data_IF_461745402843
#
_entry.id   IF_461745402843
#
_cell.length_a   1.000
_cell.length_b   1.000
_cell.length_c   1.000
_cell.angle_alpha   90.00
_cell.angle_beta   90.00
_cell.angle_gamma   90.00
#
_symmetry.space_group_name_H-M   'P 1'
#
loop_
_entity.id
_entity.type
_entity.pdbx_description
1 polymer ?
#
# COMPACT_ATOMS: atom_id res chain seq x y z
N UNK A 1 23.30 -61.57 5.09
CA UNK A 1 24.17 -62.76 4.24
C UNK A 1 23.59 -62.20 3.05
N UNK A 2 24.41 -61.92 1.98
CA UNK A 2 24.38 -61.78 0.49
C UNK A 2 23.51 -61.12 -0.13
N UNK A 3 24.04 -60.37 -1.01
CA UNK A 3 25.00 -60.41 -2.61
C UNK A 3 25.27 -58.67 -3.07
N UNK A 4 26.44 -58.70 -3.11
CA UNK A 4 26.35 -58.00 -4.77
C UNK A 4 27.73 -57.69 -5.24
N UNK A 5 28.83 -58.87 -5.52
CA UNK A 5 30.24 -58.59 -5.54
C UNK A 5 30.70 -58.37 -7.07
N UNK A 6 29.47 -57.88 -7.70
CA UNK A 6 29.46 -57.91 -9.41
C UNK A 6 30.44 -56.21 -9.93
N UNK A 7 30.27 -55.18 -9.00
CA UNK A 7 30.36 -53.91 -9.08
C UNK A 7 31.84 -53.81 -9.33
N UNK A 8 32.79 -54.46 -8.82
CA UNK A 8 34.62 -54.26 -8.62
C UNK A 8 35.30 -54.92 -10.10
N UNK A 9 34.67 -55.83 -10.59
CA UNK A 9 34.97 -56.96 -11.62
C UNK A 9 35.36 -55.90 -13.03
N UNK A 10 34.08 -55.25 -13.69
CA UNK A 10 34.19 -53.95 -14.17
C UNK A 10 34.43 -52.89 -14.13
N UNK A 11 34.85 -52.59 -13.34
CA UNK A 11 35.73 -51.25 -13.00
C UNK A 11 37.20 -51.83 -13.10
N UNK A 12 37.97 -52.75 -12.94
CA UNK A 12 38.96 -53.29 -13.21
C UNK A 12 39.08 -53.31 -14.70
N UNK A 13 38.21 -53.82 -15.98
CA UNK A 13 38.05 -54.08 -16.82
C UNK A 13 38.37 -52.91 -17.95
N UNK A 14 37.71 -51.77 -17.26
CA UNK A 14 37.61 -50.16 -17.90
C UNK A 14 39.20 -49.68 -17.83
N UNK A 15 39.72 -50.15 -16.19
CA UNK A 15 41.48 -49.87 -16.36
C UNK A 15 42.26 -50.49 -17.39
N UNK A 16 41.79 -51.53 -17.86
CA UNK A 16 42.87 -52.74 -18.32
C UNK A 16 42.87 -52.15 -19.78
N UNK A 17 41.95 -51.20 -20.66
CA UNK A 17 41.50 -51.26 -22.27
C UNK A 17 42.24 -49.43 -22.54
N UNK A 18 42.67 -48.80 -21.43
CA UNK A 18 43.59 -47.62 -21.91
C UNK A 18 45.30 -47.46 -21.54
N UNK A 19 45.95 -48.91 -21.67
CA UNK A 19 47.22 -48.90 -21.95
C UNK A 19 48.05 -49.36 -23.31
N UNK A 20 46.82 -48.71 -23.99
CA UNK A 20 47.37 -48.81 -25.47
C UNK A 20 47.23 -47.72 -26.45
N UNK A 21 47.44 -46.43 -25.63
CA UNK A 21 47.43 -45.00 -26.43
C UNK A 21 48.98 -44.88 -26.64
N UNK A 22 49.26 -44.59 -27.79
CA UNK A 22 50.54 -44.11 -28.30
C UNK A 22 51.74 -43.48 -26.97
N UNK A 23 52.95 -43.49 -26.63
CA UNK A 23 54.23 -43.42 -25.86
C UNK A 23 54.67 -41.85 -27.15
N UNK A 24 53.48 -41.02 -26.51
CA UNK A 24 54.08 -39.31 -26.26
C UNK A 24 55.27 -39.75 -25.16
N UNK A 25 56.10 -38.97 -25.44
CA UNK A 25 57.41 -38.75 -24.37
C UNK A 25 56.91 -37.25 -23.69
N UNK A 26 56.31 -37.44 -22.20
CA UNK A 26 55.97 -36.44 -21.58
C UNK A 26 56.84 -36.25 -20.43
N UNK A 27 58.38 -35.47 -20.51
CA UNK A 27 58.95 -35.46 -18.76
C UNK A 27 58.15 -35.07 -18.11
N UNK A 28 57.22 -34.90 -17.39
CA UNK A 28 56.54 -34.92 -16.38
C UNK A 28 57.02 -36.00 -15.05
N UNK A 29 57.49 -35.54 -13.34
CA UNK A 29 57.43 -36.34 -12.54
C UNK A 29 56.34 -36.83 -12.22
N UNK A 30 55.98 -38.03 -11.79
CA UNK A 30 54.49 -38.62 -11.59
C UNK A 30 53.97 -37.72 -10.32
N UNK A 31 54.52 -37.24 -9.72
CA UNK A 31 54.15 -36.42 -8.35
C UNK A 31 53.73 -35.21 -8.67
N UNK A 32 54.18 -34.79 -9.82
CA UNK A 32 53.33 -33.35 -10.40
C UNK A 32 52.44 -33.41 -10.95
N UNK A 33 52.26 -34.90 -11.74
CA UNK A 33 51.02 -35.41 -12.71
C UNK A 33 49.75 -35.57 -11.63
N UNK A 34 50.29 -36.25 -10.38
CA UNK A 34 48.86 -35.79 -9.55
C UNK A 34 48.68 -35.05 -8.66
N UNK A 35 49.70 -34.66 -8.26
CA UNK A 35 49.07 -32.88 -7.50
C UNK A 35 48.56 -32.22 -8.92
N UNK A 36 49.09 -31.96 -10.26
CA UNK A 36 48.37 -30.82 -11.15
C UNK A 36 47.06 -31.60 -11.43
N UNK A 37 46.58 -33.29 -11.38
CA UNK A 37 45.77 -33.62 -11.96
C UNK A 37 44.41 -33.13 -10.15
N UNK A 38 45.05 -33.52 -9.17
CA UNK A 38 44.76 -32.83 -7.70
C UNK A 38 44.18 -31.67 -7.99
N UNK A 39 45.29 -30.80 -8.11
CA UNK A 39 44.70 -29.16 -8.33
C UNK A 39 43.93 -28.87 -9.51
N UNK A 40 43.79 -29.69 -10.04
CA UNK A 40 43.01 -29.39 -11.26
C UNK A 40 41.48 -29.64 -10.77
N UNK A 41 41.09 -31.30 -10.15
CA UNK A 41 40.16 -31.55 -9.93
C UNK A 41 39.86 -30.44 -8.27
N UNK A 42 40.37 -29.96 -7.93
CA UNK A 42 40.30 -28.75 -7.19
C UNK A 42 39.55 -27.31 -7.65
N UNK A 43 40.14 -26.80 -8.51
CA UNK A 43 39.83 -25.94 -9.57
C UNK A 43 38.53 -26.07 -9.80
N UNK A 44 38.34 -27.30 -10.68
CA UNK A 44 37.09 -27.99 -11.30
C UNK A 44 36.22 -27.95 -10.07
N UNK A 45 36.47 -27.88 -8.28
CA UNK A 45 35.23 -28.31 -7.37
C UNK A 45 34.89 -26.93 -7.14
N UNK A 46 35.91 -26.15 -7.01
CA UNK A 46 35.59 -24.89 -6.69
C UNK A 46 35.23 -23.83 -7.98
N UNK A 47 35.45 -24.33 -9.16
CA UNK A 47 34.79 -23.00 -10.43
C UNK A 47 33.35 -24.30 -10.97
N UNK A 48 33.15 -25.52 -11.20
CA UNK A 48 32.77 -26.48 -11.30
C UNK A 48 31.71 -26.92 -9.82
N UNK A 49 31.19 -25.71 -8.93
CA UNK A 49 30.12 -26.07 -7.83
C UNK A 49 28.74 -25.41 -9.59
N UNK A 50 28.17 -26.33 -9.08
CA UNK A 50 26.73 -26.09 -9.94
C UNK A 50 25.91 -25.18 -9.24
N UNK A 51 26.08 -24.91 -8.02
CA UNK A 51 25.98 -23.31 -6.90
C UNK A 51 26.38 -22.27 -7.54
N UNK A 52 27.81 -22.09 -8.12
CA UNK A 52 27.49 -21.24 -8.77
C UNK A 52 27.54 -20.63 -9.92
N UNK A 53 26.06 -20.60 -10.33
CA UNK A 53 24.99 -19.72 -11.12
C UNK A 53 25.66 -18.30 -11.46
N UNK A 54 25.93 -17.46 -12.79
CA UNK A 54 26.36 -16.27 -12.61
C UNK A 54 25.08 -15.29 -11.93
N UNK A 55 23.77 -15.82 -11.64
CA UNK A 55 22.99 -14.92 -10.65
C UNK A 55 23.57 -14.87 -9.31
N UNK A 56 24.36 -16.17 -8.57
CA UNK A 56 25.05 -15.78 -7.41
C UNK A 56 26.25 -15.14 -7.31
N UNK A 57 26.95 -14.96 -8.23
CA UNK A 57 27.95 -14.37 -8.31
C UNK A 57 27.56 -12.30 -9.01
N UNK A 58 26.77 -12.53 -9.59
CA UNK A 58 25.44 -11.06 -9.23
C UNK A 58 25.12 -10.74 -8.22
N UNK A 59 24.58 -11.52 -7.03
CA UNK A 59 23.93 -11.10 -5.78
C UNK A 59 24.88 -10.83 -4.88
N UNK A 60 26.17 -11.48 -5.04
CA UNK A 60 27.39 -11.17 -3.85
C UNK A 60 27.96 -9.34 -4.61
N UNK A 61 27.84 -9.40 -6.04
CA UNK A 61 28.60 -7.88 -6.76
C UNK A 61 27.74 -6.94 -5.76
N UNK A 62 26.16 -7.56 -5.70
CA UNK A 62 25.29 -6.11 -6.02
C UNK A 62 24.82 -6.34 -3.91
N UNK A 63 25.35 -7.25 -3.00
CA UNK A 63 25.27 -7.14 -1.86
C UNK A 63 25.22 -5.58 -1.25
N UNK A 64 26.41 -4.97 -1.47
CA UNK A 64 26.47 -3.81 -0.91
C UNK A 64 25.32 -2.84 -1.50
N UNK A 65 25.01 -2.74 -2.48
CA UNK A 65 24.19 -1.89 -3.23
C UNK A 65 22.63 -2.23 -2.60
N UNK A 66 22.39 -3.77 -2.54
CA UNK A 66 20.77 -3.86 -1.99
C UNK A 66 21.19 -3.02 -0.65
N UNK A 67 22.15 -3.31 0.45
CA UNK A 67 21.83 -2.85 2.06
C UNK A 67 22.10 -1.33 1.47
N UNK A 68 22.13 -0.49 0.79
CA UNK A 68 22.73 0.77 0.59
C UNK A 68 20.78 1.01 0.18
N UNK A 69 20.31 0.62 -1.08
CA UNK A 69 18.91 0.48 -1.50
C UNK A 69 17.80 0.63 -0.34
N UNK A 70 18.21 -1.06 0.86
CA UNK A 70 17.35 -1.24 1.75
C UNK A 70 17.41 0.15 2.79
N UNK A 71 18.56 0.47 3.46
CA UNK A 71 18.39 1.88 4.38
C UNK A 71 17.71 2.57 4.09
N UNK A 72 17.95 3.19 2.26
CA UNK A 72 17.12 4.26 1.66
C UNK A 72 15.53 4.25 1.65
N UNK A 73 15.19 2.85 1.65
CA UNK A 73 13.85 2.40 1.44
C UNK A 73 13.28 2.75 2.78
N UNK A 74 14.38 2.32 3.89
CA UNK A 74 13.80 2.32 5.36
C UNK A 74 12.98 3.82 5.93
N UNK A 75 14.13 5.00 5.29
CA UNK A 75 13.78 6.46 5.38
C UNK A 75 12.31 6.43 4.65
N UNK A 76 12.49 6.00 3.60
CA UNK A 76 11.38 6.64 2.53
C UNK A 76 10.06 5.96 2.89
N UNK A 77 9.93 4.98 3.82
CA UNK A 77 8.51 4.50 3.93
C UNK A 77 7.94 5.75 5.32
N UNK A 78 8.70 6.38 5.75
CA UNK A 78 8.02 7.28 6.88
C UNK A 78 7.43 8.39 6.06
N UNK A 79 8.43 8.77 4.86
CA UNK A 79 7.62 9.69 4.06
C UNK A 79 6.30 9.51 3.04
N UNK A 80 6.57 7.87 2.70
CA UNK A 80 5.33 7.45 2.18
C UNK A 80 3.93 7.45 3.05
N UNK A 81 4.20 7.00 3.82
CA UNK A 81 3.46 7.32 5.14
C UNK A 81 2.88 8.56 5.38
N UNK A 82 3.11 9.33 5.81
CA UNK A 82 3.39 11.00 6.01
C UNK A 82 2.38 11.76 4.41
N UNK A 83 2.68 10.67 3.50
CA UNK A 83 2.17 11.67 2.08
C UNK A 83 0.40 10.68 1.88
N UNK A 84 0.72 9.45 2.17
CA UNK A 84 -0.80 9.11 2.21
C UNK A 84 -1.80 9.82 3.24
N UNK A 85 -1.06 10.29 4.88
CA UNK A 85 -2.05 11.24 5.20
C UNK A 85 -2.63 12.14 5.12
N UNK A 86 -1.38 13.01 4.48
CA UNK A 86 -1.56 13.97 3.60
C UNK A 86 -2.78 14.19 2.27
N UNK A 87 -2.13 13.33 1.60
CA UNK A 87 -3.19 12.95 0.33
C UNK A 87 -4.94 12.94 0.79
N UNK A 88 -4.93 12.08 1.46
CA UNK A 88 -5.93 11.78 2.46
C UNK A 88 -6.96 12.84 2.88
N UNK A 89 -6.23 13.36 3.98
CA UNK A 89 -6.47 14.54 4.48
C UNK A 89 -6.64 15.81 3.76
N UNK A 90 -6.30 15.88 2.41
CA UNK A 90 -6.20 16.83 1.52
C UNK A 90 -8.21 16.86 0.95
N UNK A 91 -7.89 15.15 0.27
CA UNK A 91 -9.53 15.00 -0.07
C UNK A 91 -10.76 15.31 1.02
N UNK A 92 -10.44 15.11 1.98
CA UNK A 92 -11.76 15.04 3.59
C UNK A 92 -11.93 16.60 2.93
N UNK A 93 -10.69 17.56 3.00
CA UNK A 93 -10.91 18.59 3.96
C UNK A 93 -11.76 20.09 2.58
N UNK A 94 -11.18 19.42 1.71
CA UNK A 94 -12.20 20.38 -0.03
C UNK A 94 -13.34 19.16 0.10
N UNK A 95 -13.61 18.06 0.50
CA UNK A 95 -14.65 17.50 0.40
C UNK A 95 -15.92 18.43 1.40
N UNK A 96 -15.25 18.64 2.62
CA UNK A 96 -16.04 19.39 3.98
C UNK A 96 -16.13 20.83 3.48
N UNK A 97 -14.78 21.31 3.49
CA UNK A 97 -15.08 22.57 3.43
C UNK A 97 -15.27 23.63 2.11
N UNK A 98 -15.36 23.00 1.06
CA UNK A 98 -15.89 23.34 0.00
C UNK A 98 -17.18 22.93 -0.71
N UNK A 99 -16.98 21.42 -0.57
CA UNK A 99 -18.01 20.59 -1.79
C UNK A 99 -19.69 20.82 -0.15
N UNK A 100 -19.40 20.22 0.71
CA UNK A 100 -20.24 20.69 1.56
C UNK A 100 -21.25 21.61 1.37
N UNK A 101 -20.60 22.90 1.39
CA UNK A 101 -21.53 24.26 1.43
C UNK A 101 -22.32 24.24 -0.06
N UNK A 102 -21.43 23.71 -1.14
CA UNK A 102 -21.86 23.53 -2.57
C UNK A 102 -22.83 22.70 -2.63
N UNK A 103 -23.16 21.40 -2.06
CA UNK A 103 -24.10 20.27 -1.67
C UNK A 103 -25.19 20.80 -1.75
N UNK A 104 -25.24 21.49 0.10
CA UNK A 104 -26.19 21.49 0.77
C UNK A 104 -27.22 22.62 0.21
N UNK A 105 -26.79 23.57 -0.81
CA UNK A 105 -27.59 24.31 -1.47
C UNK A 105 -28.09 24.15 -3.10
N UNK A 106 -27.82 23.38 -3.38
CA UNK A 106 -27.95 22.69 -4.53
C UNK A 106 -28.51 21.20 -5.02
N UNK A 107 -28.45 19.85 -4.07
CA UNK A 107 -28.86 18.59 -3.86
C UNK A 107 -29.76 18.86 -3.03
N UNK A 108 -31.22 17.85 -3.60
CA UNK A 108 -32.05 16.85 -2.91
C UNK A 108 -31.77 16.46 -1.08
N UNK A 109 -32.17 16.83 -0.05
CA UNK A 109 -31.43 16.07 1.27
C UNK A 109 -31.51 14.67 1.48
N UNK A 110 -31.97 13.92 0.69
CA UNK A 110 -31.81 12.31 0.82
C UNK A 110 -30.74 12.09 0.49
N UNK A 111 -29.71 13.12 -0.79
CA UNK A 111 -28.44 12.53 -1.69
C UNK A 111 -27.41 13.04 -0.82
N UNK A 112 -27.72 14.30 -0.08
CA UNK A 112 -27.10 14.59 0.63
C UNK A 112 -26.50 13.87 2.04
N UNK A 113 -28.05 13.08 2.71
CA UNK A 113 -28.10 12.21 3.95
C UNK A 113 -27.16 11.11 3.05
N UNK A 114 -27.22 10.58 1.81
CA UNK A 114 -26.54 9.34 1.37
C UNK A 114 -25.20 9.55 0.90
N UNK A 115 -24.51 10.97 0.93
CA UNK A 115 -23.26 11.04 0.70
C UNK A 115 -22.30 10.96 1.75
N UNK A 116 -23.23 11.92 2.79
CA UNK A 116 -22.81 12.10 4.04
C UNK A 116 -22.36 10.64 4.93
N UNK A 117 -23.45 9.45 4.70
CA UNK A 117 -23.08 8.48 5.64
C UNK A 117 -22.59 7.28 5.05
N UNK A 118 -22.32 7.28 3.60
CA UNK A 118 -21.53 6.28 2.70
C UNK A 118 -20.41 7.21 2.75
N UNK A 119 -20.25 8.46 2.95
CA UNK A 119 -18.95 8.58 2.94
C UNK A 119 -17.81 8.89 4.41
N UNK A 120 -18.78 8.68 4.99
CA UNK A 120 -18.07 8.62 6.92
C UNK A 120 -17.56 7.76 6.97
N UNK A 121 -19.14 6.57 6.21
CA UNK A 121 -18.50 4.85 6.53
C UNK A 121 -17.38 4.68 6.03
N UNK A 122 -17.18 5.15 4.74
CA UNK A 122 -15.99 4.60 3.44
C UNK A 122 -14.88 5.07 4.19
N UNK A 123 -14.59 6.07 5.02
CA UNK A 123 -13.16 7.18 5.74
C UNK A 123 -13.13 6.18 6.50
N UNK A 124 -14.22 5.88 7.56
CA UNK A 124 -13.75 4.70 9.21
C UNK A 124 -13.19 3.60 8.36
N UNK A 125 -13.79 3.18 7.45
CA UNK A 125 -12.96 1.78 6.65
C UNK A 125 -11.59 2.06 5.89
N UNK A 126 -11.42 2.87 5.65
CA UNK A 126 -9.96 3.07 5.16
C UNK A 126 -9.33 3.48 6.28
N UNK A 127 -9.48 4.17 7.39
CA UNK A 127 -8.16 4.95 8.35
C UNK A 127 -8.35 3.41 9.32
N UNK A 128 -9.66 2.57 9.36
CA UNK A 128 -9.10 1.71 10.19
C UNK A 128 -7.88 0.34 9.52
N UNK A 129 -8.19 0.13 8.87
CA UNK A 129 -7.44 -1.03 8.30
C UNK A 129 -6.28 -0.47 7.66
N UNK A 130 -6.10 0.83 7.16
CA UNK A 130 -4.76 1.52 7.30
C UNK A 130 -3.93 0.99 8.37
N UNK A 131 -4.69 1.89 9.36
CA UNK A 131 -4.01 1.52 10.71
C UNK A 131 -3.66 0.32 11.15
N UNK A 132 -4.77 -0.60 10.97
CA UNK A 132 -4.44 -2.00 11.69
C UNK A 132 -3.61 -2.66 10.61
N UNK A 133 -3.31 -2.25 9.07
CA UNK A 133 -2.19 -3.12 8.57
C UNK A 133 -0.52 -2.65 8.93
N UNK A 134 -0.78 -0.48 8.91
CA UNK A 134 0.49 -0.59 9.40
C UNK A 134 1.11 -0.31 10.66
N UNK A 135 0.17 -0.86 11.86
CA UNK A 135 0.45 -1.27 13.24
C UNK A 135 0.38 -2.57 13.72
N UNK A 136 -0.30 -3.39 12.85
CA UNK A 136 -0.15 -4.82 13.25
C UNK A 136 0.85 -5.69 12.47
N UNK A 137 1.88 -6.22 13.53
CA UNK A 137 2.82 -7.12 13.07
C UNK A 137 2.84 -8.19 12.06
N UNK A 138 3.56 -8.18 11.19
CA UNK A 138 3.07 -8.96 9.98
C UNK A 138 3.26 -10.77 10.50
N UNK A 139 3.91 -10.68 11.62
CA UNK A 139 3.91 -12.39 11.75
C UNK A 139 5.26 -12.62 11.73
N UNK A 140 6.52 -13.19 12.83
CA UNK A 140 7.26 -13.81 12.92
C UNK A 140 7.47 -14.98 13.46
N UNK A 141 8.35 -16.18 12.47
CA UNK A 141 8.99 -18.10 13.13
C UNK A 141 8.90 -17.67 14.71
N UNK A 142 8.24 -18.82 14.77
CA UNK A 142 8.40 -19.11 16.56
C UNK A 142 10.04 -19.62 16.45
N UNK A 143 10.52 -19.17 17.89
CA UNK A 143 11.57 -19.32 18.60
C UNK A 143 11.72 -20.86 18.87
N UNK A 144 10.92 -21.44 19.36
CA UNK A 144 10.99 -22.54 19.72
C UNK A 144 11.37 -23.82 18.69
N UNK A 145 11.70 -24.99 18.83
CA UNK A 145 12.21 -26.03 18.11
C UNK A 145 10.93 -26.61 17.78
N UNK A 146 10.61 -26.88 16.34
CA UNK A 146 9.19 -27.11 15.86
C UNK A 146 9.62 -28.96 15.23
N UNK A 147 9.16 -29.88 15.53
CA UNK A 147 9.67 -31.40 15.32
C UNK A 147 9.32 -31.48 13.81
N UNK A 148 8.55 -30.42 12.58
CA UNK A 148 8.13 -30.54 11.69
C UNK A 148 9.65 -30.21 10.76
N UNK A 149 9.91 -30.76 9.86
CA UNK A 149 10.75 -30.75 8.53
C UNK A 149 10.67 -29.88 8.23
N UNK A 150 11.71 -28.40 8.10
CA UNK A 150 12.35 -27.56 7.61
C UNK A 150 12.52 -27.44 6.46
N UNK A 151 12.26 -27.11 5.40
CA UNK A 151 12.73 -27.15 4.11
C UNK A 151 13.65 -26.51 3.69
N UNK A 152 14.08 -25.10 4.90
CA UNK A 152 15.42 -24.63 4.54
C UNK A 152 15.64 -23.39 5.38
N UNK A 153 17.01 -22.86 5.85
CA UNK A 153 17.42 -22.31 6.60
C UNK A 153 17.42 -20.80 6.85
N UNK A 154 17.09 -19.95 6.69
CA UNK A 154 17.90 -18.54 6.89
C UNK A 154 18.99 -18.43 7.27
N UNK A 155 20.11 -17.96 5.76
CA UNK A 155 21.43 -17.47 6.48
C UNK A 155 21.48 -16.21 6.68
N UNK A 156 20.45 -15.36 6.97
CA UNK A 156 20.63 -14.23 7.63
C UNK A 156 20.04 -14.35 8.97
N UNK A 157 19.44 -14.98 9.39
CA UNK A 157 18.77 -15.30 10.69
C UNK A 157 18.98 -16.39 11.69
N UNK A 158 19.98 -17.45 10.85
CA UNK A 158 20.36 -18.35 11.22
C UNK A 158 19.13 -19.08 11.83
N UNK A 159 17.95 -19.10 11.28
CA UNK A 159 16.45 -19.93 11.66
C UNK A 159 16.41 -21.16 10.64
N UNK A 160 15.61 -22.16 11.12
CA UNK A 160 14.87 -22.57 10.27
C UNK A 160 13.68 -21.94 9.87
N UNK A 161 13.38 -22.30 8.54
CA UNK A 161 12.13 -21.04 8.36
C UNK A 161 11.09 -22.20 8.03
N UNK A 162 9.90 -21.83 8.55
CA UNK A 162 8.46 -22.37 8.35
C UNK A 162 7.86 -22.21 6.86
N UNK A 163 7.17 -23.12 6.78
CA UNK A 163 6.68 -23.33 5.16
C UNK A 163 6.13 -21.53 4.80
N UNK A 164 6.76 -21.41 3.48
CA UNK A 164 5.69 -20.27 3.11
C UNK A 164 6.53 -18.82 4.05
N UNK A 165 7.59 -19.00 4.24
CA UNK A 165 8.98 -17.93 5.74
C UNK A 165 9.35 -17.13 4.58
N UNK A 166 10.09 -16.02 4.18
CA UNK A 166 10.96 -15.53 3.29
C UNK A 166 11.20 -14.09 4.34
N UNK A 167 12.97 -14.16 4.18
CA UNK A 167 13.59 -12.51 5.33
C UNK A 167 13.39 -12.04 4.06
N UNK A 168 12.83 -10.71 4.87
CA UNK A 168 12.62 -9.73 4.24
C UNK A 168 14.20 -8.33 4.70
N UNK A 169 14.72 -7.89 3.86
CA UNK A 169 16.17 -7.31 4.11
C UNK A 169 15.94 -6.06 5.22
N UNK A 170 14.73 -5.19 4.46
CA UNK A 170 14.18 -3.97 4.97
C UNK A 170 14.11 -4.10 6.61
N UNK A 171 12.96 -4.77 6.54
CA UNK A 171 12.67 -5.66 7.99
C UNK A 171 13.94 -6.28 8.62
N UNK A 172 14.82 -6.51 8.03
CA UNK A 172 16.11 -7.48 9.08
C UNK A 172 15.33 -8.52 9.91
N UNK A 173 13.98 -9.46 9.28
CA UNK A 173 13.99 -10.36 9.94
C UNK A 173 13.24 -11.54 8.81
N UNK A 174 12.81 -12.58 9.34
CA UNK A 174 12.12 -13.55 8.68
C UNK A 174 10.64 -13.56 8.96
N UNK A 175 9.70 -13.42 8.19
CA UNK A 175 8.37 -13.20 8.11
C UNK A 175 7.51 -14.02 7.65
N UNK A 176 6.37 -14.43 8.65
CA UNK A 176 5.44 -15.92 8.18
C UNK A 176 4.39 -15.35 6.59
N UNK A 177 4.62 -15.82 5.62
CA UNK A 177 3.66 -16.21 5.05
C UNK A 177 3.82 -14.66 3.87
N UNK A 178 5.54 -14.55 4.39
CA UNK A 178 5.40 -13.05 3.40
C UNK A 178 4.56 -13.02 1.95
N UNK A 179 4.16 -11.56 1.68
CA UNK A 179 3.77 -11.02 0.66
C UNK A 179 4.66 -10.23 -0.14
N UNK A 180 5.18 -9.12 0.71
CA UNK A 180 6.32 -7.97 0.54
C UNK A 180 6.46 -7.42 1.25
N UNK A 181 7.71 -5.88 1.60
CA UNK A 181 7.40 -4.88 1.96
C UNK A 181 6.58 -4.02 1.58
N UNK A 182 6.08 -3.08 2.36
CA UNK A 182 5.30 -2.40 1.55
C UNK A 182 6.04 -0.56 2.34
N UNK A 183 6.19 0.29 1.30
CA UNK A 183 7.28 1.29 1.89
C UNK A 183 5.73 2.60 2.95
N UNK A 184 4.22 2.42 1.73
CA UNK A 184 3.30 2.52 2.15
C UNK A 184 2.93 2.59 3.26
N UNK A 185 3.37 1.65 4.24
CA UNK A 185 2.64 1.41 5.45
C UNK A 185 4.08 1.14 6.54
N UNK A 186 5.03 1.49 5.76
CA UNK A 186 6.08 1.48 6.78
C UNK A 186 6.37 -0.04 7.28
N UNK A 187 5.93 -1.02 6.52
CA UNK A 187 5.52 -2.32 7.50
C UNK A 187 5.49 -3.54 6.46
N UNK A 188 6.08 -4.73 6.90
CA UNK A 188 6.00 -5.66 5.73
C UNK A 188 4.67 -6.66 6.04
N UNK A 189 4.19 -6.89 4.89
CA UNK A 189 3.18 -7.61 4.97
C UNK A 189 3.21 -8.67 4.23
N UNK A 190 2.75 -9.64 5.24
CA UNK A 190 2.57 -11.26 5.69
C UNK A 190 1.18 -12.09 6.78
N UNK A 191 1.57 -12.61 7.24
CA UNK A 191 0.06 -14.00 7.42
C UNK A 191 -0.89 -13.06 8.46
N UNK A 192 -0.49 -12.34 9.16
CA UNK A 192 -1.22 -11.78 10.36
C UNK A 192 -2.14 -9.91 10.18
N UNK A 193 -1.57 -9.08 8.86
CA UNK A 193 -1.81 -8.21 8.66
C UNK A 193 -2.30 -8.39 6.90
N UNK A 194 -1.85 -9.43 5.99
CA UNK A 194 -2.34 -9.45 4.51
C UNK A 194 -3.56 -8.86 4.22
N UNK A 195 -4.61 -9.52 5.47
CA UNK A 195 -5.95 -8.78 5.34
C UNK A 195 -6.63 -7.36 5.23
N UNK A 196 -6.23 -7.02 6.32
CA UNK A 196 -5.91 -5.65 6.83
C UNK A 196 -5.04 -4.77 5.44
N UNK A 197 -4.07 -5.30 5.12
CA UNK A 197 -3.78 -4.53 3.54
C UNK A 197 -4.86 -4.69 2.50
N UNK A 198 -5.95 -5.89 2.08
CA UNK A 198 -5.98 -6.13 1.06
C UNK A 198 -7.34 -5.24 1.45
N UNK A 199 -7.85 -4.94 2.74
CA UNK A 199 -9.18 -4.19 2.52
C UNK A 199 -8.91 -2.95 2.83
N UNK A 200 -8.00 -2.58 3.47
CA UNK A 200 -7.21 -1.21 2.96
C UNK A 200 -7.64 -0.40 1.54
N UNK A 201 -7.31 -1.21 0.31
CA UNK A 201 -6.84 -1.32 -0.80
C UNK A 201 -7.99 -1.32 -1.18
N UNK A 202 -9.00 -1.99 -0.84
CA UNK A 202 -10.44 -2.51 -1.34
C UNK A 202 -11.62 -1.24 -1.06
N UNK A 203 -11.12 -0.83 0.12
CA UNK A 203 -12.09 1.00 0.67
C UNK A 203 -11.78 1.88 0.15
N UNK A 204 -10.03 1.86 0.09
CA UNK A 204 -9.81 3.08 -0.41
C UNK A 204 -10.00 3.23 -1.93
N UNK A 205 -9.58 2.05 -2.70
CA UNK A 205 -10.21 1.89 -3.90
C UNK A 205 -12.15 2.19 -4.37
N UNK A 206 -12.56 2.19 -3.72
CA UNK A 206 -14.40 2.23 -3.47
C UNK A 206 -14.29 3.61 -3.21
N UNK A 207 -13.57 4.38 -2.16
CA UNK A 207 -13.88 5.63 -1.62
C UNK A 207 -13.28 6.41 -3.13
N UNK A 208 -12.29 6.36 -3.61
CA UNK A 208 -11.63 7.20 -4.86
C UNK A 208 -12.74 6.90 -5.76
N UNK A 209 -12.97 5.65 -6.20
CA UNK A 209 -13.92 5.50 -7.46
C UNK A 209 -15.85 6.26 -6.95
N UNK A 210 -15.99 6.08 -6.12
CA UNK A 210 -17.13 7.06 -5.05
C UNK A 210 -16.62 8.41 -5.54
N UNK A 211 -15.63 8.62 -4.86
CA UNK A 211 -15.67 10.58 -5.51
C UNK A 211 -15.29 10.54 -6.96
N UNK A 212 -14.56 9.95 -7.52
CA UNK A 212 -14.46 10.23 -8.67
C UNK A 212 -16.09 10.70 -9.59
N UNK A 213 -17.14 9.59 -9.29
CA UNK A 213 -18.10 9.10 -9.88
C UNK A 213 -18.98 10.18 -9.46
N UNK A 214 -19.04 10.53 -8.10
CA UNK A 214 -20.19 11.53 -7.68
C UNK A 214 -19.79 12.93 -7.99
N UNK A 215 -18.22 13.57 -8.31
CA UNK A 215 -17.83 14.64 -8.48
C UNK A 215 -17.28 14.55 -9.68
N UNK A 216 -17.73 13.85 -10.87
CA UNK A 216 -17.83 14.45 -12.35
C UNK A 216 -18.28 15.16 -12.87
N UNK A 217 -19.52 15.93 -12.55
CA UNK A 217 -20.62 16.96 -13.24
C UNK A 217 -19.93 17.99 -12.70
N UNK A 218 -19.30 18.35 -10.89
CA UNK A 218 -18.87 19.40 -10.45
C UNK A 218 -17.36 19.49 -10.87
N UNK A 219 -16.49 18.26 -11.36
CA UNK A 219 -15.48 18.51 -11.92
C UNK A 219 -15.42 19.22 -13.47
N UNK A 220 -16.23 18.78 -14.41
CA UNK A 220 -16.59 19.49 -15.68
C UNK A 220 -16.89 20.75 -15.90
N UNK A 221 -18.33 21.21 -14.83
CA UNK A 221 -18.22 22.50 -14.40
C UNK A 221 -16.75 23.34 -14.28
N UNK A 222 -16.34 23.18 -13.21
CA UNK A 222 -14.93 23.60 -12.74
C UNK A 222 -13.97 23.30 -14.26
N UNK A 223 -14.07 22.57 -14.51
CA UNK A 223 -12.96 22.47 -15.58
C UNK A 223 -13.56 23.57 -16.97
N UNK A 224 -14.57 23.84 -17.12
CA UNK A 224 -14.45 24.65 -18.36
C UNK A 224 -15.01 26.01 -17.61
N UNK A 225 -15.29 26.43 -16.00
CA UNK A 225 -14.74 27.44 -15.81
C UNK A 225 -13.75 27.84 -15.69
N UNK A 226 -12.48 27.21 -15.35
CA UNK A 226 -11.03 27.52 -15.76
C UNK A 226 -10.64 28.09 -16.78
N UNK A 227 -11.53 27.01 -17.83
CA UNK A 227 -11.00 27.47 -19.28
C UNK A 227 -11.30 29.05 -19.69
N UNK A 228 -12.46 28.97 -19.31
CA UNK A 228 -12.98 30.58 -19.55
C UNK A 228 -11.71 31.59 -18.71
N UNK A 229 -11.40 31.07 -17.75
CA UNK A 229 -10.67 32.44 -17.37
C UNK A 229 -9.15 32.68 -18.00
N UNK A 230 -8.96 31.66 -18.25
CA UNK A 230 -7.37 31.19 -19.15
C UNK A 230 -7.80 32.25 -20.13
N UNK A 231 -8.90 32.14 -21.03
CA UNK A 231 -9.37 32.84 -22.07
C UNK A 231 -9.15 34.21 -22.14
N UNK A 232 -10.07 34.23 -20.82
CA UNK A 232 -10.24 36.05 -20.62
C UNK A 232 -9.07 36.79 -20.26
N UNK A 233 -7.99 36.18 -19.53
CA UNK A 233 -6.72 36.73 -18.98
C UNK A 233 -5.78 36.95 -19.96
N UNK A 234 -5.89 35.97 -21.04
CA UNK A 234 -5.07 36.56 -22.73
C UNK A 234 -5.99 37.50 -23.16
N UNK A 235 -7.05 37.08 -22.84
CA UNK A 235 -7.51 38.66 -23.96
C UNK A 235 -7.13 40.01 -23.00
N UNK A 236 -7.04 40.48 -22.13
CA UNK A 236 -6.68 41.55 -21.65
C UNK A 236 -5.50 42.31 -22.88
N UNK A 237 -6.20 43.44 -22.68
CA UNK A 237 -5.13 44.33 -23.70
C UNK A 237 -4.00 45.54 -23.08
N UNK A 238 -2.74 44.56 -22.99
CA UNK A 238 -1.64 45.25 -22.24
C UNK A 238 -0.27 44.51 -22.58
N UNK A 239 -0.31 43.17 -23.24
CA UNK A 239 1.13 43.06 -23.76
C UNK A 239 0.87 42.25 -25.09
N UNK A 240 1.77 42.85 -26.17
CA UNK A 240 1.42 42.84 -27.39
C UNK A 240 2.47 41.66 -27.66
N UNK A 241 1.28 40.84 -27.98
CA UNK A 241 1.83 39.43 -28.61
C UNK A 241 2.29 39.93 -30.06
N UNK A 242 4.20 40.07 -29.71
CA UNK A 242 4.72 40.03 -30.97
C UNK A 242 4.73 38.17 -31.76
N UNK A 243 4.11 38.13 -32.21
CA UNK A 243 4.29 36.73 -33.01
C UNK A 243 2.98 36.07 -33.42
N UNK A 244 1.89 36.65 -33.85
CA UNK A 244 0.53 36.35 -35.06
C UNK A 244 0.15 37.80 -35.10
N UNK A 245 0.61 38.43 -36.31
CA UNK A 245 0.53 38.34 -37.82
C UNK A 245 -0.72 38.80 -38.48
N UNK A 246 -0.80 39.23 -39.05
CA UNK A 246 -1.43 40.87 -39.39
C UNK A 246 -2.49 40.16 -40.36
N UNK A 247 -3.56 39.67 -39.35
CA UNK A 247 -4.79 39.54 -40.77
C UNK A 247 -6.10 39.81 -39.72
N UNK A 248 -6.13 40.53 -38.75
CA UNK A 248 -7.28 41.40 -38.15
C UNK A 248 -7.59 42.72 -38.30
N UNK A 249 -7.08 43.10 -39.31
CA UNK A 249 -7.34 44.51 -39.69
C UNK A 249 -8.16 44.84 -41.06
N UNK A 250 -8.82 43.77 -41.01
CA UNK A 250 -9.86 43.65 -42.56
C UNK A 250 -11.35 43.25 -42.25
N UNK A 251 -11.86 43.61 -40.88
CA UNK A 251 -12.99 43.64 -40.75
C UNK A 251 -13.99 44.91 -39.91
N UNK A 252 -14.58 45.80 -41.00
CA UNK A 252 -15.39 46.72 -40.43
C UNK A 252 -15.93 46.91 -39.03
N UNK A 253 -15.25 48.49 -38.52
CA UNK A 253 -16.00 48.44 -37.20
C UNK A 253 -17.37 48.68 -37.32
N UNK A 254 -18.21 47.58 -37.01
CA UNK A 254 -19.57 47.43 -36.94
C UNK A 254 -20.57 46.69 -36.18
N UNK A 255 -19.95 46.00 -35.51
CA UNK A 255 -20.56 44.76 -34.12
C UNK A 255 -20.26 45.28 -32.98
N UNK A 256 -20.71 45.91 -32.13
CA UNK A 256 -20.82 46.26 -30.70
C UNK A 256 -21.51 45.26 -30.16
N UNK A 257 -21.53 44.06 -30.14
CA UNK A 257 -22.12 43.00 -29.68
C UNK A 257 -21.72 43.09 -28.17
N UNK A 258 -22.93 43.95 -27.73
CA UNK A 258 -23.66 43.89 -26.28
C UNK A 258 -23.07 42.65 -25.17
N UNK A 259 -21.58 42.23 -25.49
CA UNK A 259 -21.31 41.40 -24.66
C UNK A 259 -21.10 42.07 -22.65
N UNK A 260 -22.64 41.54 -22.18
CA UNK A 260 -22.29 41.96 -20.85
C UNK A 260 -20.98 41.29 -20.27
N UNK A 261 -20.06 41.85 -20.18
CA UNK A 261 -18.80 41.31 -19.42
C UNK A 261 -19.29 40.31 -18.23
N UNK A 262 -19.23 38.81 -18.27
CA UNK A 262 -19.00 38.61 -17.08
C UNK A 262 -18.89 39.09 -15.77
N UNK A 263 -19.39 38.62 -14.60
CA UNK A 263 -18.84 39.48 -13.44
C UNK A 263 -17.64 38.92 -12.87
N UNK A 264 -16.75 40.08 -12.37
CA UNK A 264 -15.04 39.50 -12.31
C UNK A 264 -15.00 38.57 -11.39
N UNK A 265 -14.81 37.51 -11.49
CA UNK A 265 -14.53 36.35 -10.76
C UNK A 265 -13.47 36.25 -9.91
N UNK A 266 -14.01 36.00 -8.40
CA UNK A 266 -12.56 36.32 -7.10
C UNK A 266 -12.19 35.77 -7.22
N UNK A 267 -10.53 35.59 -6.78
CA UNK A 267 -9.81 34.44 -6.15
C UNK A 267 -10.05 33.83 -5.41
N UNK A 268 -11.36 33.31 -4.75
CA UNK A 268 -12.09 32.58 -3.72
C UNK A 268 -12.20 31.68 -5.03
N UNK A 269 -12.60 31.72 -5.83
CA UNK A 269 -13.74 30.79 -7.06
C UNK A 269 -12.50 30.27 -8.03
N UNK A 270 -11.91 30.96 -8.02
CA UNK A 270 -10.56 30.42 -8.98
C UNK A 270 -10.03 29.62 -8.34
N UNK A 271 -9.84 29.19 -6.35
CA UNK A 271 -9.04 28.69 -5.66
C UNK A 271 -9.92 27.46 -5.28
N UNK A 272 -11.40 27.44 -5.50
CA UNK A 272 -12.12 26.76 -5.41
C UNK A 272 -12.06 25.67 -6.90
N UNK A 273 -12.21 25.97 -8.13
CA UNK A 273 -12.74 25.20 -8.96
C UNK A 273 -11.04 24.36 -9.41
N UNK A 274 -10.33 24.99 -9.04
CA UNK A 274 -8.70 24.27 -8.67
C UNK A 274 -8.56 23.15 -7.57
N UNK A 275 -9.45 23.68 -6.40
CA UNK A 275 -9.69 22.55 -5.48
C UNK A 275 -10.37 21.23 -6.12
N UNK A 276 -11.41 21.47 -6.42
CA UNK A 276 -12.37 20.64 -7.15
C UNK A 276 -11.53 19.62 -8.39
N UNK A 277 -10.89 20.13 -9.38
CA UNK A 277 -10.03 19.62 -10.53
C UNK A 277 -8.89 18.83 -9.71
N UNK A 278 -8.65 19.53 -8.58
CA UNK A 278 -7.44 18.78 -7.76
C UNK A 278 -7.72 17.38 -7.10
N UNK A 279 -9.23 17.30 -6.76
CA UNK A 279 -9.36 16.40 -6.07
C UNK A 279 -9.75 15.03 -7.15
N UNK A 280 -10.86 15.54 -7.86
CA UNK A 280 -11.13 14.94 -9.24
C UNK A 280 -9.88 13.92 -9.45
N UNK A 281 -9.05 14.52 -9.85
CA UNK A 281 -7.73 14.06 -10.87
C UNK A 281 -7.25 13.00 -9.68
N UNK A 282 -6.85 13.57 -8.49
CA UNK A 282 -6.15 12.79 -7.57
C UNK A 282 -6.91 11.28 -7.04
N UNK A 283 -8.00 11.48 -7.10
CA UNK A 283 -9.05 10.59 -6.71
C UNK A 283 -8.80 9.38 -7.98
N UNK A 284 -9.31 10.29 -9.06
CA UNK A 284 -9.38 8.95 -10.17
C UNK A 284 -8.16 8.64 -10.40
N UNK A 285 -7.28 9.04 -10.28
CA UNK A 285 -5.59 8.56 -10.89
C UNK A 285 -5.12 7.73 -9.74
N UNK A 286 -5.09 7.85 -8.76
CA UNK A 286 -5.15 7.05 -7.08
C UNK A 286 -6.02 5.77 -7.24
N UNK A 287 -7.59 5.76 -7.47
CA UNK A 287 -8.24 5.00 -7.83
C UNK A 287 -7.85 4.22 -8.77
N UNK A 288 -7.18 4.34 -9.98
CA UNK A 288 -7.02 3.50 -11.22
C UNK A 288 -5.59 2.80 -10.62
N UNK A 289 -4.97 3.38 -10.11
CA UNK A 289 -3.56 2.62 -9.76
C UNK A 289 -3.69 1.95 -8.52
N UNK A 290 -4.35 1.96 -7.49
CA UNK A 290 -4.80 0.67 -6.23
C UNK A 290 -5.73 -0.21 -6.53
N UNK A 291 -6.82 0.37 -7.74
CA UNK A 291 -7.91 -0.49 -8.27
C UNK A 291 -7.30 -1.79 -9.21
N UNK A 292 -5.72 -1.70 -9.51
CA UNK A 292 -5.10 -2.70 -10.54
C UNK A 292 -4.33 -3.21 -9.26
N UNK A 293 -3.76 -2.63 -8.42
CA UNK A 293 -3.36 -3.60 -7.51
C UNK A 293 -4.19 -4.06 -6.32
N UNK A 294 -5.59 -3.51 -6.36
CA UNK A 294 -6.73 -4.71 -5.64
C UNK A 294 -6.97 -5.54 -6.39
N UNK A 295 -7.47 -5.21 -7.52
CA UNK A 295 -7.62 -6.90 -8.37
C UNK A 295 -6.09 -7.80 -8.59
N UNK A 296 -4.94 -7.33 -9.11
CA UNK A 296 -3.66 -7.78 -8.51
C UNK A 296 -3.59 -8.85 -7.09
N UNK A 297 -4.14 -8.02 -6.06
CA UNK A 297 -4.19 -9.22 -5.04
C UNK A 297 -5.33 -9.90 -4.73
N UNK A 298 -6.63 -9.69 -5.58
CA UNK A 298 -7.61 -10.27 -5.18
C UNK A 298 -7.15 -11.63 -6.34
N UNK A 299 -6.78 -11.50 -7.41
CA UNK A 299 -6.49 -12.74 -7.94
C UNK A 299 -5.14 -13.62 -7.31
N UNK A 300 -4.49 -13.13 -6.74
CA UNK A 300 -3.27 -13.62 -5.90
C UNK A 300 -4.33 -14.56 -4.48
N UNK A 301 -4.93 -14.03 -4.13
CA UNK A 301 -6.37 -14.74 -2.93
C UNK A 301 -6.22 -15.52 -3.73
N UNK A 302 -7.23 -15.42 -4.89
CA UNK A 302 -8.10 -16.71 -5.16
C UNK A 302 -7.16 -18.17 -5.36
N UNK A 303 -5.83 -17.79 -5.75
CA UNK A 303 -5.44 -18.91 -5.91
C UNK A 303 -4.41 -19.03 -4.97
N UNK A 304 -4.81 -18.78 -3.92
CA UNK A 304 -4.09 -18.93 -2.50
C UNK A 304 -2.51 -18.79 -2.29
N UNK A 305 -1.61 -18.07 -3.34
CA UNK A 305 -0.62 -17.77 -3.83
C UNK A 305 -0.35 -16.42 -2.94
N UNK A 306 1.21 -16.11 -2.42
CA UNK A 306 2.08 -15.06 -2.03
C UNK A 306 2.59 -14.14 -3.59
N UNK A 307 2.70 -12.45 -3.64
CA UNK A 307 3.19 -12.31 -4.70
C UNK A 307 4.64 -13.05 -4.86
N UNK A 308 5.20 -13.37 -3.88
CA UNK A 308 6.79 -13.95 -3.80
C UNK A 308 6.87 -15.55 -4.48
N UNK A 309 5.44 -15.93 -3.77
CA UNK A 309 5.09 -17.36 -4.02
C UNK A 309 4.30 -17.42 -6.39
N UNK A 310 4.19 -16.36 -6.08
CA UNK A 310 3.58 -16.51 -7.80
C UNK A 310 5.22 -16.46 -8.91
N UNK A 311 5.89 -15.51 -8.49
CA UNK A 311 7.01 -15.21 -9.05
C UNK A 311 7.89 -16.69 -8.52
N UNK A 312 8.54 -17.31 -7.52
CA UNK A 312 8.53 -18.77 -7.88
C UNK A 312 8.01 -19.60 -8.62
N UNK A 313 6.44 -19.41 -8.38
CA UNK A 313 5.66 -20.53 -8.97
C UNK A 313 5.74 -20.49 -10.68
N UNK A 314 5.82 -18.97 -11.38
CA UNK A 314 6.14 -18.97 -12.51
C UNK A 314 7.29 -19.25 -13.25
N UNK A 315 8.73 -19.08 -12.25
CA UNK A 315 9.89 -19.53 -13.15
C UNK A 315 9.63 -21.01 -12.92
N UNK A 316 9.32 -21.91 -12.15
CA UNK A 316 9.18 -23.03 -11.62
C UNK A 316 8.32 -23.62 -12.89
N UNK A 317 7.12 -22.88 -13.45
CA UNK A 317 6.23 -23.41 -14.10
C UNK A 317 6.36 -23.43 -15.51
N UNK A 318 7.43 -21.91 -15.90
CA UNK A 318 8.24 -22.12 -17.13
C UNK A 318 9.22 -23.44 -17.51
N UNK A 319 10.01 -23.65 -16.07
CA UNK A 319 10.66 -24.57 -16.62
C UNK A 319 10.19 -26.26 -16.58
N UNK A 320 9.10 -26.14 -15.71
CA UNK A 320 8.50 -27.55 -16.28
C UNK A 320 8.01 -27.40 -17.59
N UNK A 321 7.40 -26.42 -18.16
CA UNK A 321 6.43 -26.16 -19.52
C UNK A 321 8.18 -26.89 -20.60
N UNK A 322 9.02 -26.24 -20.35
CA UNK A 322 10.39 -26.73 -21.15
C UNK A 322 10.57 -28.07 -21.26
N UNK A 323 10.31 -28.73 -19.98
CA UNK A 323 10.13 -30.33 -19.74
C UNK A 323 8.71 -31.00 -20.06
N UNK A 324 7.94 -30.57 -20.92
CA UNK A 324 6.58 -30.85 -21.20
C UNK A 324 6.05 -31.52 -19.65
N UNK A 325 5.92 -31.20 -18.41
CA UNK A 325 5.07 -31.13 -17.62
C UNK A 325 4.72 -29.93 -17.32
N UNK A 326 3.22 -30.35 -16.35
CA UNK A 326 2.35 -29.49 -16.28
C UNK A 326 2.69 -29.16 -14.32
N UNK A 327 2.40 -28.35 -13.85
CA UNK A 327 1.99 -27.99 -12.20
C UNK A 327 0.76 -27.73 -11.81
N UNK A 328 0.27 -28.88 -10.80
CA UNK A 328 -1.32 -29.09 -10.76
C UNK A 328 -0.63 -28.82 -8.88
N UNK A 329 -1.45 -27.84 -8.61
CA UNK A 329 -0.99 -27.19 -7.12
C UNK A 329 -2.45 -26.12 -6.65
N UNK A 330 -3.72 -26.22 -7.58
CA UNK A 330 -4.46 -24.98 -7.00
C UNK A 330 -5.35 -25.74 -6.14
N UNK A 331 -5.25 -25.09 -4.67
CA UNK A 331 -6.76 -25.26 -3.95
C UNK A 331 -7.98 -24.49 -4.19
N UNK A 332 -9.53 -24.85 -3.88
CA UNK A 332 -10.57 -24.17 -4.42
C UNK A 332 -10.32 -22.69 -3.92
N UNK A 333 -11.13 -21.82 -4.75
CA UNK A 333 -11.09 -20.03 -4.69
C UNK A 333 -11.66 -19.87 -3.31
N UNK A 334 -12.73 -20.64 -2.92
CA UNK A 334 -13.45 -20.49 -1.79
C UNK A 334 -12.86 -20.82 -0.59
N UNK A 335 -12.03 -21.66 -0.25
CA UNK A 335 -11.22 -22.14 0.78
C UNK A 335 -9.87 -21.05 0.52
N UNK A 336 -9.77 -20.62 -0.29
CA UNK A 336 -8.17 -19.29 0.05
C UNK A 336 -9.15 -18.03 0.47
N UNK A 337 -9.74 -17.75 0.02
CA UNK A 337 -10.82 -16.61 0.78
C UNK A 337 -10.94 -16.46 1.76
N UNK A 338 -11.39 -17.76 2.64
CA UNK A 338 -12.08 -18.86 3.92
C UNK A 338 -10.44 -18.65 4.44
N UNK A 339 -9.63 -18.64 4.01
CA UNK A 339 -7.81 -19.03 4.93
C UNK A 339 -7.55 -17.53 5.32
N UNK A 340 -7.90 -16.27 4.07
CA UNK A 340 -7.83 -15.14 3.69
C UNK A 340 -8.15 -14.43 4.97
N UNK A 341 -9.85 -14.63 5.07
CA UNK A 341 -10.10 -13.77 6.32
C UNK A 341 -10.54 -14.55 7.38
N UNK A 342 -11.16 -15.59 7.45
CA UNK A 342 -12.25 -16.63 8.44
C UNK A 342 -10.53 -17.17 9.96
N UNK A 343 -10.04 -17.69 9.37
CA UNK A 343 -8.71 -18.23 10.38
C UNK A 343 -8.58 -17.69 10.77
N UNK A 344 -8.22 -16.46 10.45
CA UNK A 344 -7.30 -15.16 11.53
C UNK A 344 -8.23 -14.10 12.26
N UNK A 345 -9.52 -14.34 11.75
CA UNK A 345 -10.36 -13.43 12.29
C UNK A 345 -11.59 -13.82 13.61
N UNK A 346 -11.53 -14.96 13.55
CA UNK A 346 -12.17 -16.07 15.00
C UNK A 346 -11.41 -15.59 15.77
N UNK A 347 -10.34 -16.17 16.07
CA UNK A 347 -8.79 -15.95 16.76
C UNK A 347 -8.95 -14.92 17.44
N UNK A 348 -8.77 -13.86 16.60
CA UNK A 348 -8.35 -12.53 16.98
C UNK A 348 -10.01 -11.75 17.30
N UNK A 349 -10.27 -11.85 16.84
CA UNK A 349 -12.25 -11.31 17.79
C UNK A 349 -12.10 -11.90 19.02
N UNK A 350 -12.18 -13.38 19.20
CA UNK A 350 -11.73 -13.79 20.71
C UNK A 350 -11.32 -13.38 21.80
N UNK A 351 -10.03 -13.45 21.33
CA UNK A 351 -8.96 -12.49 21.93
C UNK A 351 -9.20 -10.66 21.67
N UNK A 352 -9.67 -10.63 21.06
CA UNK A 352 -9.75 -8.65 21.16
C UNK A 352 -11.17 -8.12 21.86
N UNK A 353 -12.04 -9.43 22.05
CA UNK A 353 -13.29 -9.05 22.95
C UNK A 353 -12.91 -8.10 24.13
N UNK A 354 -11.72 -8.23 24.62
CA UNK A 354 -10.75 -7.64 26.01
C UNK A 354 -10.33 -6.26 25.75
N UNK A 355 -9.62 -5.50 24.44
CA UNK A 355 -8.97 -5.00 24.07
C UNK A 355 -9.42 -3.85 23.21
N UNK A 356 -10.65 -4.04 22.15
CA UNK A 356 -11.18 -3.52 21.63
C UNK A 356 -12.41 -2.18 21.74
N UNK A 357 -13.01 -2.43 23.06
CA UNK A 357 -14.19 -1.29 23.24
C UNK A 357 -13.04 0.02 23.83
N UNK A 358 -12.28 0.11 24.19
CA UNK A 358 -11.44 1.42 24.66
C UNK A 358 -10.85 2.15 23.14
N UNK A 359 -10.47 1.27 22.69
CA UNK A 359 -9.88 1.91 21.21
C UNK A 359 -10.90 2.57 20.23
N UNK A 360 -11.78 2.19 20.12
CA UNK A 360 -12.86 2.13 19.89
C UNK A 360 -13.42 3.73 20.25
N UNK A 361 -13.94 3.54 21.35
CA UNK A 361 -13.90 4.39 22.05
C UNK A 361 -13.23 5.88 22.08
N UNK A 362 -12.35 5.88 22.54
CA UNK A 362 -10.65 6.63 22.06
C UNK A 362 -11.08 7.39 20.97
N UNK A 363 -10.68 6.67 19.95
CA UNK A 363 -10.75 7.22 18.49
C UNK A 363 -12.55 7.77 18.13
N UNK A 364 -13.50 7.08 18.72
CA UNK A 364 -14.72 7.88 18.15
C UNK A 364 -14.78 8.94 19.09
N UNK A 365 -14.08 9.61 20.05
CA UNK A 365 -14.12 10.77 20.62
C UNK A 365 -13.20 11.48 19.96
N UNK A 366 -11.78 11.08 19.68
CA UNK A 366 -11.31 11.76 19.01
C UNK A 366 -11.62 12.32 17.46
N UNK A 367 -12.21 11.51 17.12
CA UNK A 367 -13.47 11.98 15.98
C UNK A 367 -14.35 13.04 15.83
N UNK A 368 -15.05 12.67 17.08
CA UNK A 368 -15.65 13.73 17.82
C UNK A 368 -15.47 14.93 18.00
N UNK A 369 -14.32 14.58 18.73
CA UNK A 369 -13.66 16.32 19.44
C UNK A 369 -12.76 16.75 18.22
N UNK A 370 -12.73 16.23 16.94
CA UNK A 370 -11.98 17.10 15.87
C UNK A 370 -12.91 17.56 15.01
N UNK A 371 -14.60 16.62 14.74
CA UNK A 371 -15.65 17.60 14.25
C UNK A 371 -16.52 18.88 14.93
N UNK A 372 -16.22 18.68 16.18
CA UNK A 372 -16.75 19.55 17.21
C UNK A 372 -15.64 21.18 16.89
N UNK A 373 -13.81 20.50 16.94
CA UNK A 373 -13.05 21.45 17.03
C UNK A 373 -12.93 21.96 15.94
N UNK A 374 -13.26 21.09 14.57
CA UNK A 374 -13.36 22.01 13.44
C UNK A 374 -14.31 23.01 13.44
N UNK A 375 -15.72 22.48 13.87
CA UNK A 375 -17.32 23.42 13.65
C UNK A 375 -17.29 24.42 14.11
N UNK A 376 -16.95 24.10 15.84
CA UNK A 376 -16.30 25.08 16.59
C UNK A 376 -15.37 26.56 16.17
N UNK A 377 -14.40 25.88 15.60
CA UNK A 377 -13.04 27.11 14.94
C UNK A 377 -13.76 27.64 13.34
N UNK A 378 -14.07 27.06 12.84
CA UNK A 378 -14.88 27.58 11.88
C UNK A 378 -15.97 28.39 12.20
N UNK A 379 -17.34 28.17 13.49
CA UNK A 379 -18.16 29.26 13.71
C UNK A 379 -17.27 30.20 14.63
N UNK A 380 -16.39 29.95 15.05
CA UNK A 380 -15.40 31.27 15.47
C UNK A 380 -14.57 32.38 13.95
N UNK A 381 -14.53 31.33 13.20
CA UNK A 381 -13.64 32.37 11.91
C UNK A 381 -14.98 32.63 11.06
N UNK A 382 -16.02 32.45 11.10
CA UNK A 382 -17.36 32.52 10.71
C UNK A 382 -17.55 34.58 11.05
N UNK A 383 -17.38 34.19 12.76
CA UNK A 383 -17.93 34.94 13.23
C UNK A 383 -17.00 36.29 13.65
N UNK A 384 -15.78 36.53 13.20
CA UNK A 384 -14.59 36.91 13.24
C UNK A 384 -14.51 37.75 11.59
N UNK A 385 -15.23 37.23 10.52
CA UNK A 385 -15.55 38.20 9.65
C UNK A 385 -16.61 39.20 9.05
N UNK A 386 -17.73 38.74 10.15
CA UNK A 386 -19.06 40.16 10.09
C UNK A 386 -18.30 40.91 11.66
N UNK A 387 -18.16 41.67 10.73
CA UNK A 387 -16.98 42.85 11.85
C UNK A 387 -18.77 43.68 12.50
N UNK A 388 -18.50 43.74 13.58
CA UNK A 388 -19.17 45.58 14.59
C UNK A 388 -20.54 45.12 14.85
N UNK A 389 -20.68 44.03 15.88
CA UNK A 389 -22.14 44.99 17.07
C UNK A 389 -20.99 44.05 18.55
N UNK A 390 -21.23 44.99 19.38
CA UNK A 390 -21.21 45.28 20.79
C UNK A 390 -22.40 44.44 21.19
N UNK A 391 -23.19 43.45 21.20
CA UNK A 391 -24.33 43.32 21.78
C UNK A 391 -24.26 42.05 22.51
N UNK A 392 -24.05 42.40 23.93
CA UNK A 392 -23.88 41.48 25.52
C UNK A 392 -25.33 40.19 25.38
N UNK A 393 -24.16 39.26 24.87
CA UNK A 393 -24.51 38.24 24.94
C UNK A 393 -24.15 37.78 26.43
N UNK A 394 -25.03 37.82 27.86
CA UNK A 394 -24.47 37.17 29.08
C UNK A 394 -24.45 35.43 28.19
N UNK A 395 -22.93 35.32 29.26
CA UNK A 395 -22.81 34.04 29.35
C UNK A 395 -23.30 32.96 30.16
N UNK A 396 -23.02 31.74 29.36
CA UNK A 396 -23.72 30.34 29.90
C UNK A 396 -24.94 29.32 29.80
N UNK A 397 -25.18 28.97 28.85
CA UNK A 397 -25.52 27.85 29.62
C UNK A 397 -25.01 26.41 28.98
N UNK A 398 -24.40 26.25 27.78
CA UNK A 398 -23.88 25.66 27.16
C UNK A 398 -22.46 24.68 28.02
N UNK A 399 -21.66 25.68 28.46
CA UNK A 399 -20.29 25.29 29.21
C UNK A 399 -20.65 24.11 30.73
N UNK A 400 -21.81 24.67 30.75
CA UNK A 400 -22.75 24.14 32.00
C UNK A 400 -23.43 22.48 31.84
N UNK A 401 -23.72 22.73 30.40
CA UNK A 401 -24.11 21.35 29.86
C UNK A 401 -22.92 20.48 29.75
N UNK A 402 -22.07 20.97 29.22
CA UNK A 402 -20.70 19.93 29.19
C UNK A 402 -19.62 19.67 30.54
N UNK A 403 -20.00 20.47 31.25
CA UNK A 403 -19.72 19.97 32.58
C UNK A 403 -20.48 18.93 33.26
N UNK A 404 -21.79 19.41 33.23
CA UNK A 404 -23.26 18.18 33.20
C UNK A 404 -22.52 16.97 32.57
N UNK A 405 -22.40 16.57 31.31
CA UNK A 405 -22.35 15.69 30.57
C UNK A 405 -21.60 14.81 30.75
N UNK A 406 -20.12 15.85 31.01
CA UNK A 406 -18.76 15.01 31.61
C UNK A 406 -18.74 14.52 32.78
N UNK A 407 -19.64 14.73 33.70
CA UNK A 407 -19.53 14.41 34.73
C UNK A 407 -20.25 13.19 34.74
N UNK A 408 -21.73 13.52 34.54
CA UNK A 408 -22.41 12.41 34.20
C UNK A 408 -22.06 11.19 33.66
N UNK A 409 -20.90 11.41 32.54
CA UNK A 409 -20.68 10.22 31.56
C UNK A 409 -19.39 9.36 32.27
N UNK A 410 -18.81 10.41 33.37
CA UNK A 410 -17.48 9.85 34.05
C UNK A 410 -18.31 9.02 35.18
N UNK A 411 -19.35 9.84 35.87
CA UNK A 411 -20.50 8.18 37.10
C UNK A 411 -20.71 7.48 36.32
N UNK A 412 -21.17 7.06 34.86
CA UNK A 412 -21.12 6.14 34.05
C UNK A 412 -20.30 5.32 33.86
N UNK A 413 -19.02 6.41 33.82
CA UNK A 413 -17.98 4.96 33.44
C UNK A 413 -17.65 4.52 34.72
N UNK A 414 -17.46 5.24 36.33
CA UNK A 414 -17.03 4.28 37.28
C UNK A 414 -17.95 3.02 37.66
N UNK A 415 -19.44 3.38 37.09
CA UNK A 415 -20.36 2.64 37.63
C UNK A 415 -19.82 1.14 36.86
N UNK A 416 -19.94 1.39 35.71
CA UNK A 416 -19.66 -0.08 34.63
C UNK A 416 -18.76 -0.46 35.02
N UNK A 417 -17.29 0.42 35.44
CA UNK A 417 -16.08 -0.19 35.60
C UNK A 417 -16.23 -1.55 37.21
N UNK A 418 -16.92 -0.48 38.30
CA UNK A 418 -17.48 -1.52 39.18
C UNK A 418 -18.34 -2.81 38.96
N UNK A 419 -19.16 -2.40 38.07
CA UNK A 419 -20.43 -4.05 37.93
C UNK A 419 -18.97 -5.28 37.35
N UNK A 420 -17.75 -4.65 36.59
CA UNK A 420 -16.89 -5.89 35.88
C UNK A 420 -16.06 -6.08 36.95
N UNK A 421 -15.86 -5.28 37.79
CA UNK A 421 -14.69 -6.03 39.06
C UNK A 421 -15.37 -7.14 39.92
N UNK A 422 -16.80 -7.13 40.19
CA UNK A 422 -17.63 -8.23 41.03
C UNK A 422 -17.82 -9.36 39.90
N UNK A 423 -17.77 -9.18 38.98
CA UNK A 423 -17.75 -11.10 37.88
C UNK A 423 -16.72 -10.81 36.79
#
# INVERSE_FOLDING_TARGET
MWCCTSSLVYLRRSIRLRLCSRRGRSRLPLWIRETWAYMRLLLQSLYFNSLTDSDVVFDCVFEPVFLTVDYITRWFGTVFVCLVVILTSSVVVIAYAILLPLVLNTYSPPWIVWHLCYGHWNLIMIAFHYYKAAKTSPGYPPTEKNDRPFVAVCKKCIIPKPARTHHCGICNRCILKMDHHCPWLNNCIGHFNHRYFFSFCLFMTLGCVYCSISGRNLFLDAYHALERFKHTDLEKPGIPVTGMGPLIGLLPSGQTIYQTSAPPYTFRDKMIHKSIVYMWVLTSTVGVALGALTVWHAVLISRGETCIERHINKKETNRLAKLGKVRNGYMQVKDNYRNCFQKSYIRHILNKKKKLYPFLFDFFFFLIWTFFSFTFLFKVLILKEDGGEKSNFQGVPIFQLHKSIYSKAKDKKQSIYNIYCDL
#
